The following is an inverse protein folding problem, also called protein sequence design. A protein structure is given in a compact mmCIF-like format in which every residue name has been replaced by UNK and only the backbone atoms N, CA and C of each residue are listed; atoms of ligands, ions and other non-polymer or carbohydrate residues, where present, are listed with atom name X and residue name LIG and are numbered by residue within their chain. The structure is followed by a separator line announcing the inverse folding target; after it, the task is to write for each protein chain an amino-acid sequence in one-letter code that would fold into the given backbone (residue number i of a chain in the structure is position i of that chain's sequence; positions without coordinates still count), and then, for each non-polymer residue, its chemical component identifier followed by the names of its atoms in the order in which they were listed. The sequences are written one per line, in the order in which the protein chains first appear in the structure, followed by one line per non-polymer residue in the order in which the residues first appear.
data_IF_732675286862
#
_entry.id   IF_732675286862
#
_cell.length_a   1.000
_cell.length_b   1.000
_cell.length_c   1.000
_cell.angle_alpha   90.00
_cell.angle_beta   90.00
_cell.angle_gamma   90.00
#
_symmetry.space_group_name_H-M   'P 1'
#
loop_
_entity.id
_entity.type
_entity.pdbx_description
1 polymer ?
#
# COMPACT_ATOMS: atom_id res chain seq x y z
N UNK A 1 -2.82 -21.18 -0.20
CA UNK A 1 -2.24 -20.47 -1.50
C UNK A 1 -2.78 -20.79 -2.89
N UNK A 2 -3.40 -21.52 -3.00
CA UNK A 2 -4.25 -22.10 -4.45
C UNK A 2 -5.26 -21.24 -4.51
N UNK A 3 -6.21 -20.54 -3.57
CA UNK A 3 -7.17 -19.71 -3.93
C UNK A 3 -7.14 -18.34 -4.36
N UNK A 4 -5.57 -17.73 -4.07
CA UNK A 4 -5.02 -16.55 -4.63
C UNK A 4 -4.96 -16.57 -5.85
N UNK A 5 -4.08 -17.66 -6.47
CA UNK A 5 -3.44 -17.82 -7.55
C UNK A 5 -4.75 -17.97 -8.17
N UNK A 6 -5.44 -18.98 -8.27
CA UNK A 6 -6.82 -19.51 -8.71
C UNK A 6 -7.46 -17.72 -9.31
N UNK A 7 -7.46 -17.37 -8.05
CA UNK A 7 -8.53 -15.88 -8.68
C UNK A 7 -7.63 -14.38 -9.01
N UNK A 8 -6.25 -14.74 -9.44
CA UNK A 8 -5.50 -13.88 -10.10
C UNK A 8 -5.77 -14.11 -11.34
N UNK A 9 -5.40 -15.61 -12.01
CA UNK A 9 -5.50 -15.96 -13.15
C UNK A 9 -6.71 -15.45 -13.55
N UNK A 10 -7.84 -15.93 -13.09
CA UNK A 10 -9.50 -15.40 -13.83
C UNK A 10 -9.39 -14.39 -13.91
N UNK A 11 -8.50 -12.99 -12.59
CA UNK A 11 -8.79 -12.05 -13.04
C UNK A 11 -8.10 -11.15 -14.54
N UNK A 12 -7.23 -12.23 -14.88
CA UNK A 12 -5.90 -11.98 -15.78
C UNK A 12 -6.92 -12.49 -17.26
N UNK A 13 -7.43 -13.51 -17.04
CA UNK A 13 -7.63 -14.01 -18.51
C UNK A 13 -8.46 -12.80 -19.51
N UNK A 14 -8.91 -11.99 -18.97
CA UNK A 14 -9.88 -11.31 -19.93
C UNK A 14 -8.87 -9.74 -20.05
N UNK A 15 -8.02 -9.68 -19.62
CA UNK A 15 -7.35 -7.87 -19.14
C UNK A 15 -7.47 -7.10 -20.59
N UNK A 16 -8.98 -6.33 -20.37
CA UNK A 16 -8.81 -5.32 -21.68
C UNK A 16 -8.19 -4.35 -21.85
N UNK A 17 -7.59 -4.15 -23.00
CA UNK A 17 -6.48 -3.22 -23.48
C UNK A 17 -7.61 -1.58 -23.18
N UNK A 18 -6.92 -0.47 -22.76
CA UNK A 18 -7.50 0.62 -22.54
C UNK A 18 -7.50 1.02 -24.10
N UNK A 19 -8.27 2.48 -24.64
CA UNK A 19 -8.51 2.20 -25.39
C UNK A 19 -7.33 2.56 -26.30
N UNK A 20 -6.33 3.17 -25.91
CA UNK A 20 -5.50 3.36 -26.98
C UNK A 20 -4.35 2.03 -27.12
N UNK A 21 -5.06 1.13 -27.12
CA UNK A 21 -5.14 -0.16 -27.29
C UNK A 21 -3.40 -0.81 -27.00
N UNK A 22 -2.30 0.10 -25.69
CA UNK A 22 -1.19 -0.59 -25.61
C UNK A 22 -1.11 -0.44 -23.99
N UNK A 23 -2.13 0.17 -23.62
CA UNK A 23 -1.84 0.25 -22.32
C UNK A 23 -3.08 -0.81 -21.04
N UNK A 24 -2.30 -1.84 -20.57
CA UNK A 24 -3.76 -2.71 -19.50
C UNK A 24 -3.63 -2.03 -18.29
N UNK A 25 -4.56 -2.27 -17.28
CA UNK A 25 -4.34 -2.10 -15.71
C UNK A 25 -4.78 -3.72 -15.26
N UNK A 26 -3.39 -3.59 -14.50
CA UNK A 26 -3.50 -4.81 -12.97
C UNK A 26 -4.78 -4.43 -12.80
N UNK A 27 -5.96 -5.71 -13.07
CA UNK A 27 -7.08 -5.59 -12.50
C UNK A 27 -6.98 -5.57 -10.62
N UNK A 28 -5.86 -5.79 -10.01
CA UNK A 28 -6.18 -5.88 -8.63
C UNK A 28 -5.09 -4.63 -7.88
N UNK A 29 -3.95 -4.61 -8.60
CA UNK A 29 -3.25 -3.04 -8.46
C UNK A 29 -3.39 -1.66 -8.95
N UNK A 30 -4.32 -1.94 -10.00
CA UNK A 30 -4.39 -0.63 -10.62
C UNK A 30 -3.15 -0.07 -11.38
N UNK A 31 -2.02 -0.75 -11.37
CA UNK A 31 -0.98 -0.19 -11.99
C UNK A 31 -0.61 -0.38 -13.33
N UNK A 32 -0.60 0.67 -14.30
CA UNK A 32 -0.42 0.08 -15.92
C UNK A 32 0.70 -0.53 -16.29
N UNK A 33 0.83 -1.41 -17.51
CA UNK A 33 1.51 -2.07 -17.83
C UNK A 33 1.04 -2.15 -19.51
N UNK A 34 2.38 -2.34 -19.98
CA UNK A 34 2.50 -2.67 -21.50
C UNK A 34 2.24 -4.26 -21.57
N UNK A 35 1.48 -4.73 -22.49
CA UNK A 35 1.64 -6.32 -22.89
C UNK A 35 2.94 -6.43 -23.19
N UNK A 36 4.07 -6.80 -22.67
CA UNK A 36 5.38 -7.02 -22.77
C UNK A 36 5.58 -8.41 -22.61
N UNK A 37 6.71 -9.39 -23.29
CA UNK A 37 7.43 -10.36 -22.87
C UNK A 37 7.65 -10.66 -21.58
N UNK A 38 8.37 -9.64 -21.09
CA UNK A 38 9.52 -9.91 -20.27
C UNK A 38 9.14 -8.39 -19.46
N UNK A 39 9.93 -8.63 -18.25
CA UNK A 39 10.02 -7.40 -17.31
C UNK A 39 9.07 -7.00 -16.21
N UNK A 40 8.74 -5.70 -15.98
CA UNK A 40 7.99 -5.25 -15.43
C UNK A 40 6.80 -5.24 -15.87
N UNK A 41 6.60 -5.30 -17.20
CA UNK A 41 5.53 -5.01 -18.29
C UNK A 41 4.79 -6.58 -18.13
N UNK A 42 5.46 -7.50 -18.32
CA UNK A 42 4.89 -8.91 -18.60
C UNK A 42 3.90 -9.39 -17.72
N UNK A 43 3.01 -9.63 -18.55
CA UNK A 43 1.80 -10.65 -17.58
C UNK A 43 2.06 -11.62 -16.24
N UNK A 44 3.07 -11.99 -16.46
CA UNK A 44 3.84 -12.81 -15.62
C UNK A 44 4.00 -12.52 -13.95
N UNK A 45 4.92 -11.15 -14.62
CA UNK A 45 4.85 -10.13 -13.40
C UNK A 45 3.81 -9.41 -13.00
N UNK A 46 3.19 -8.86 -13.23
CA UNK A 46 1.55 -8.59 -13.09
C UNK A 46 0.87 -9.53 -12.47
N UNK A 47 0.80 -10.85 -12.69
CA UNK A 47 -0.18 -11.33 -11.95
C UNK A 47 0.79 -11.72 -10.33
N UNK A 48 2.15 -11.90 -10.67
CA UNK A 48 2.77 -12.15 -8.92
C UNK A 48 2.53 -10.78 -8.62
N UNK A 49 2.91 -9.33 -8.71
CA UNK A 49 2.59 -8.66 -8.21
C UNK A 49 0.98 -8.28 -7.58
N UNK A 50 0.10 -8.93 -8.28
CA UNK A 50 -1.17 -8.73 -7.98
C UNK A 50 -0.94 -9.77 -6.78
N UNK A 51 -1.05 -11.12 -7.03
CA UNK A 51 -0.66 -12.34 -5.89
C UNK A 51 -0.09 -11.52 -4.27
N UNK A 52 0.99 -10.60 -4.47
CA UNK A 52 1.67 -10.49 -3.35
C UNK A 52 1.12 -9.18 -2.57
N UNK A 53 0.36 -8.27 -3.66
CA UNK A 53 -1.08 -7.54 -2.83
C UNK A 53 -2.06 -7.79 -2.34
N UNK A 54 -2.69 -8.86 -2.93
CA UNK A 54 -3.49 -9.79 -2.11
C UNK A 54 -3.14 -10.47 -0.99
N UNK A 55 -2.36 -10.86 -0.97
CA UNK A 55 -1.49 -11.37 0.35
C UNK A 55 -1.56 -10.49 1.16
N UNK A 56 -0.77 -9.33 0.69
CA UNK A 56 -0.77 -8.24 1.90
C UNK A 56 -1.91 -7.90 2.58
N UNK A 57 -3.31 -7.61 1.64
CA UNK A 57 -4.48 -7.67 2.37
C UNK A 57 -5.56 -8.57 3.02
N UNK A 58 -5.02 -9.49 2.82
CA UNK A 58 -5.09 -10.94 3.70
C UNK A 58 -4.25 -11.06 4.84
N UNK A 59 -3.50 -10.75 4.78
CA UNK A 59 -2.21 -10.64 5.76
C UNK A 59 -3.16 -9.59 7.10
N UNK A 60 -2.92 -8.36 6.13
CA UNK A 60 -3.78 -6.93 7.04
C UNK A 60 -4.99 -7.18 7.65
N UNK A 61 -5.81 -8.23 7.15
CA UNK A 61 -6.90 -8.13 7.32
C UNK A 61 -6.89 -9.32 8.67
N UNK A 62 -6.32 -10.15 8.81
CA UNK A 62 -5.98 -10.77 10.04
C UNK A 62 -5.06 -10.44 11.30
N UNK A 63 -4.31 -9.72 11.05
CA UNK A 63 -2.87 -9.17 11.79
C UNK A 63 -3.04 -7.63 11.87
N UNK A 64 -3.50 -6.49 11.55
CA UNK A 64 -3.79 -5.79 11.12
C UNK A 64 -4.61 -5.06 12.57
N UNK A 65 -4.22 -3.83 13.04
CA UNK A 65 -4.98 -3.22 14.44
C UNK A 65 -6.83 -3.17 13.91
N UNK A 66 -7.19 -3.74 15.08
CA UNK A 66 -8.75 -3.87 15.25
C UNK A 66 -9.49 -2.23 15.05
N UNK A 67 -10.33 -2.31 13.98
CA UNK A 67 -11.10 -0.85 13.16
C UNK A 67 -9.97 -0.31 12.57
N UNK A 68 -9.80 -0.78 11.72
CA UNK A 68 -8.62 -0.28 10.63
C UNK A 68 -9.84 -0.95 9.47
N UNK A 69 -9.85 -0.01 8.11
CA UNK A 69 -10.47 0.06 7.16
C UNK A 69 -9.45 -1.26 6.59
N UNK A 70 -10.30 -2.22 5.42
CA UNK A 70 -8.93 -3.02 4.40
C UNK A 70 -8.20 -2.02 3.70
N UNK A 71 -7.19 -3.28 3.66
CA UNK A 71 -5.76 -2.42 3.15
C UNK A 71 -6.31 -2.38 1.88
N UNK A 72 -5.87 -1.00 1.11
CA UNK A 72 -6.46 -0.56 -0.62
C UNK A 72 -4.75 -0.76 -1.23
N UNK A 73 -5.63 -1.57 -2.36
CA UNK A 73 -4.63 -2.15 -3.47
C UNK A 73 -4.64 -1.30 -4.66
N UNK A 74 -5.36 0.19 -4.97
CA UNK A 74 -5.30 0.95 -5.80
C UNK A 74 -4.64 2.23 -5.32
N UNK A 75 -3.99 2.68 -6.71
CA UNK A 75 -3.30 4.04 -6.26
C UNK A 75 -4.35 5.28 -5.87
N UNK A 76 -4.98 5.30 -6.47
CA UNK A 76 -6.16 6.09 -6.03
C UNK A 76 -6.90 5.97 -4.82
N UNK A 77 -7.32 4.79 -4.54
CA UNK A 77 -7.76 4.15 -2.66
C UNK A 77 -6.84 4.41 -1.59
N UNK A 78 -5.54 4.53 -1.66
CA UNK A 78 -4.86 4.85 -0.87
C UNK A 78 -4.33 6.48 -0.95
N UNK A 79 -4.33 7.30 -1.75
CA UNK A 79 -4.92 8.28 -2.34
C UNK A 79 -5.83 8.79 -1.42
N UNK A 80 -7.00 8.59 -1.61
CA UNK A 80 -8.26 8.61 -1.32
C UNK A 80 -8.10 9.00 0.56
N UNK A 81 -7.52 7.59 0.73
CA UNK A 81 -7.16 7.75 2.49
C UNK A 81 -6.16 8.64 3.15
N UNK A 82 -5.41 8.35 2.16
CA UNK A 82 -4.10 9.66 2.88
C UNK A 82 -4.82 10.80 3.30
N UNK A 83 -5.59 11.42 2.49
CA UNK A 83 -6.37 12.53 2.27
C UNK A 83 -7.86 12.75 4.08
N UNK A 84 -7.94 11.31 4.26
CA UNK A 84 -8.99 11.07 4.91
C UNK A 84 -8.88 11.65 6.51
N UNK A 85 -9.48 11.60 7.48
CA UNK A 85 -9.33 11.90 8.86
C UNK A 85 -9.27 10.38 9.71
N UNK A 86 -8.47 9.90 11.09
CA UNK A 86 -8.66 8.97 11.88
C UNK A 86 -7.41 8.02 11.24
N UNK A 87 -7.66 6.64 11.69
CA UNK A 87 -7.00 5.44 11.16
C UNK A 87 -6.55 5.42 9.78
N UNK A 88 -7.86 6.07 9.26
CA UNK A 88 -7.54 5.94 7.47
C UNK A 88 -6.18 6.66 7.12
N UNK A 89 -5.82 7.64 7.44
CA UNK A 89 -5.27 8.42 7.43
C UNK A 89 -3.34 7.38 7.22
N UNK A 90 -3.66 6.62 8.03
CA UNK A 90 -2.46 5.97 8.53
C UNK A 90 -2.29 4.64 7.94
N UNK A 91 -3.70 3.53 7.39
CA UNK A 91 -3.72 2.75 6.04
C UNK A 91 -3.40 3.36 5.33
N UNK A 92 -3.57 4.17 4.30
CA UNK A 92 -3.47 4.99 3.38
C UNK A 92 -2.10 5.10 2.99
N UNK A 93 -1.34 5.67 4.04
CA UNK A 93 0.55 5.78 3.80
C UNK A 93 1.22 4.63 4.39
N UNK A 94 0.42 3.77 4.66
CA UNK A 94 0.89 2.27 4.41
C UNK A 94 0.65 1.66 3.68
N UNK A 95 -0.31 1.95 3.39
CA UNK A 95 -0.68 0.84 2.00
C UNK A 95 0.16 1.12 0.69
N UNK A 96 0.45 2.54 0.48
CA UNK A 96 1.37 3.66 -0.42
C UNK A 96 3.06 2.73 -0.07
N UNK A 97 3.40 3.02 1.06
CA UNK A 97 4.57 2.06 1.70
C UNK A 97 4.60 0.71 1.01
N UNK A 98 4.03 -0.03 1.26
CA UNK A 98 3.99 -1.07 0.95
C UNK A 98 4.54 -1.43 -0.37
N UNK A 99 2.75 -0.69 -1.68
CA UNK A 99 3.11 -0.34 -2.80
C UNK A 99 4.79 -0.71 -3.62
N UNK A 100 5.20 0.19 -2.69
CA UNK A 100 6.76 0.59 -3.10
C UNK A 100 7.80 0.09 -2.42
N UNK A 101 7.31 -1.06 -1.74
CA UNK A 101 8.37 -2.67 -1.19
C UNK A 101 7.39 -4.00 -2.06
N UNK A 102 6.99 -3.37 -3.33
CA UNK A 102 6.41 -4.95 -4.20
C UNK A 102 5.28 -6.08 -2.75
N UNK A 103 4.68 -5.41 -2.17
CA UNK A 103 4.07 -5.52 -0.83
C UNK A 103 4.59 -6.77 -0.09
N UNK A 104 5.65 -7.10 0.15
CA UNK A 104 5.98 -7.37 1.50
C UNK A 104 6.51 -7.04 2.42
N UNK A 105 5.68 -7.76 3.14
CA UNK A 105 4.57 -7.45 4.45
C UNK A 105 5.96 -7.75 5.89
N UNK A 106 6.65 -8.76 5.29
CA UNK A 106 8.29 -9.25 6.03
C UNK A 106 9.40 -8.51 5.96
N UNK A 107 9.43 -7.58 5.29
CA UNK A 107 10.34 -6.67 5.26
C UNK A 107 10.13 -5.34 5.06
N UNK A 108 8.95 -5.00 5.73
CA UNK A 108 7.96 -3.69 6.02
C UNK A 108 8.32 -3.51 7.91
N UNK A 109 8.40 -2.63 7.88
CA UNK A 109 7.92 -2.32 9.25
C UNK A 109 6.45 -2.89 9.65
N UNK A 110 6.16 -3.35 11.04
CA UNK A 110 4.51 -3.40 11.41
C UNK A 110 3.88 -2.19 11.39
N UNK A 111 2.72 -2.10 11.21
CA UNK A 111 1.63 -1.18 10.78
C UNK A 111 2.15 -0.46 12.15
N UNK A 112 1.89 -1.08 13.20
CA UNK A 112 2.30 -0.02 14.62
C UNK A 112 3.59 0.70 14.77
N UNK A 113 4.48 0.08 14.40
CA UNK A 113 5.84 0.56 14.24
C UNK A 113 5.84 1.78 13.27
N UNK A 114 5.32 1.56 12.14
CA UNK A 114 4.91 2.40 10.68
C UNK A 114 4.29 3.78 11.26
N UNK A 115 3.18 3.43 11.44
CA UNK A 115 2.04 4.33 12.23
C UNK A 115 2.70 5.47 13.38
N UNK A 116 3.72 4.74 14.33
CA UNK A 116 4.28 5.45 15.15
C UNK A 116 5.82 6.80 14.17
N UNK A 117 6.42 5.87 13.53
CA UNK A 117 7.21 6.72 12.84
C UNK A 117 6.50 7.80 12.15
N UNK A 118 5.76 7.70 10.67
CA UNK A 118 4.48 8.40 10.20
C UNK A 118 4.19 9.74 11.38
N UNK A 119 3.54 9.45 12.48
CA UNK A 119 3.48 10.71 13.41
C UNK A 119 4.39 11.08 14.06
N UNK A 120 5.16 10.45 13.94
CA UNK A 120 6.99 11.40 14.20
C UNK A 120 7.63 12.45 13.38
N UNK A 121 7.23 11.86 12.08
CA UNK A 121 7.41 12.46 10.67
C UNK A 121 7.06 13.97 10.83
N UNK A 122 7.89 15.20 10.78
CA UNK A 122 7.30 16.65 10.63
C UNK A 122 8.10 17.53 9.23
N UNK A 123 7.15 16.89 7.99
CA UNK A 123 7.63 17.34 7.14
C UNK A 123 7.18 19.02 6.42
N UNK A 124 6.09 19.39 6.92
CA UNK A 124 4.86 19.85 6.30
C UNK A 124 3.92 20.15 5.34
N UNK A 125 4.53 18.12 4.68
CA UNK A 125 3.74 17.61 3.43
C UNK A 125 2.17 16.99 3.58
N UNK A 126 1.50 17.19 2.81
CA UNK A 126 0.50 17.17 2.60
C UNK A 126 -0.63 17.00 4.16
N UNK A 127 -0.46 18.02 4.98
CA UNK A 127 -0.61 18.72 5.99
C UNK A 127 -1.14 17.39 7.36
N UNK A 128 -0.03 16.16 7.19
CA UNK A 128 -0.69 15.40 7.96
C UNK A 128 -0.71 15.63 9.61
N UNK A 129 0.24 16.55 9.73
CA UNK A 129 0.76 16.66 11.43
C UNK A 129 -0.74 17.14 12.30
N UNK A 130 -1.12 18.07 11.26
CA UNK A 130 -2.69 18.68 11.46
C UNK A 130 -4.05 17.52 11.81
N UNK A 131 -3.64 17.20 10.67
CA UNK A 131 -5.03 15.77 10.48
C UNK A 131 -4.48 14.67 11.48
N UNK A 132 -3.64 14.16 12.02
CA UNK A 132 -3.56 13.45 12.83
C UNK A 132 -3.61 13.91 14.56
N UNK A 133 -3.08 15.36 14.66
CA UNK A 133 -3.48 16.04 16.08
C UNK A 133 -4.82 16.50 16.09
N UNK A 134 -6.01 15.93 14.93
CA UNK A 134 -7.17 16.30 15.37
C UNK A 134 -7.71 15.18 15.78
N UNK A 135 -7.08 14.33 16.20
CA UNK A 135 -7.61 13.20 16.64
C UNK A 135 -6.44 12.46 17.81
N UNK A 136 -6.84 12.97 18.98
CA UNK A 136 -6.17 12.99 20.11
C UNK A 136 -6.39 10.99 20.42
N UNK A 137 -7.38 10.79 19.93
CA UNK A 137 -7.21 8.69 20.15
C UNK A 137 -6.60 8.74 19.18
N UNK A 138 -6.11 8.68 18.49
CA UNK A 138 -5.12 8.23 17.24
C UNK A 138 -3.54 8.60 17.73
N UNK A 139 -3.32 9.64 18.19
CA UNK A 139 -1.96 10.01 18.53
C UNK A 139 -1.87 9.16 20.07
N UNK A 140 -3.03 9.13 20.71
CA UNK A 140 -2.50 8.19 22.13
C UNK A 140 -2.48 6.88 21.42
N UNK A 141 -3.05 6.47 20.50
CA UNK A 141 -2.55 4.81 20.43
C UNK A 141 -1.46 5.15 19.19
N UNK A 142 -1.05 5.68 18.99
CA UNK A 142 0.48 5.50 17.74
C UNK A 142 0.76 6.76 18.01
N UNK A 143 1.65 6.70 19.56
CA UNK A 143 2.31 8.13 19.93
C UNK A 143 3.77 8.12 18.79
N UNK A 144 4.26 8.96 18.57
CA UNK A 144 5.41 9.83 17.81
C UNK A 144 6.40 9.29 18.27
N UNK A 145 7.15 8.21 17.07
CA UNK A 145 8.12 7.83 17.15
C UNK A 145 9.33 7.42 16.18
N UNK A 146 10.56 8.11 16.18
CA UNK A 146 11.00 8.30 14.61
C UNK A 146 11.52 7.07 14.48
N UNK A 147 11.27 6.47 13.41
CA UNK A 147 11.44 4.98 12.25
C UNK A 147 12.69 5.46 11.84
N UNK A 148 13.85 4.39 11.79
CA UNK A 148 14.91 4.21 11.07
C UNK A 148 14.47 3.52 9.25
N UNK A 149 14.62 4.47 8.77
CA UNK A 149 14.01 4.50 7.03
C UNK A 149 13.58 5.22 6.41
N UNK A 150 12.15 5.60 7.70
CA UNK A 150 10.91 6.63 7.18
C UNK A 150 11.38 8.10 6.20
N UNK A 151 10.81 8.06 5.57
CA UNK A 151 11.54 9.07 4.47
C UNK A 151 10.67 9.89 5.09
N UNK A 152 11.19 11.85 3.98
CA UNK A 152 10.06 12.21 3.67
C UNK A 152 9.27 12.76 3.27
N UNK A 153 9.07 11.54 2.42
CA UNK A 153 7.95 11.26 1.41
C UNK A 153 6.84 10.36 2.40
N UNK A 154 6.93 10.31 3.77
CA UNK A 154 6.27 9.20 4.18
C UNK A 154 5.76 8.28 4.17
N UNK A 155 6.77 7.53 3.22
CA UNK A 155 6.76 5.96 3.02
C UNK A 155 8.39 5.29 3.65
N UNK A 156 8.43 4.13 3.92
CA UNK A 156 9.43 3.70 4.35
C UNK A 156 10.63 2.84 3.53
N UNK A 157 11.80 3.00 3.53
CA UNK A 157 12.61 2.61 2.91
C UNK A 157 14.05 2.39 3.80
N UNK A 158 14.24 1.05 3.84
CA UNK A 158 15.44 0.49 4.35
C UNK A 158 16.36 1.30 4.00
N UNK A 159 17.79 2.23 4.71
CA UNK A 159 18.87 2.68 4.78
C UNK A 159 19.36 1.34 4.09
N UNK A 160 20.27 1.43 2.41
CA UNK A 160 20.92 1.17 1.87
C UNK A 160 21.49 -0.43 2.23
N UNK A 161 20.69 -1.87 1.69
CA UNK A 161 21.88 -2.79 2.10
C UNK A 161 22.82 -3.10 0.66
#
# INVERSE_FOLDING_TARGET
MTLIKDKVDALFQDVPRRPNGRVCDNPVTGGRFVKGETGVDSIAYQRCAAEKALLAQEWFALYGPRGAPPLPLKAWEWEEMRHDFGLKILVGFYARSLSFRDWRMHNHPSFEDFARGLTAIDTGLWDLQRRVSQDPHLIKRYPPCPLAGMTPGAYWAPKGV
#
